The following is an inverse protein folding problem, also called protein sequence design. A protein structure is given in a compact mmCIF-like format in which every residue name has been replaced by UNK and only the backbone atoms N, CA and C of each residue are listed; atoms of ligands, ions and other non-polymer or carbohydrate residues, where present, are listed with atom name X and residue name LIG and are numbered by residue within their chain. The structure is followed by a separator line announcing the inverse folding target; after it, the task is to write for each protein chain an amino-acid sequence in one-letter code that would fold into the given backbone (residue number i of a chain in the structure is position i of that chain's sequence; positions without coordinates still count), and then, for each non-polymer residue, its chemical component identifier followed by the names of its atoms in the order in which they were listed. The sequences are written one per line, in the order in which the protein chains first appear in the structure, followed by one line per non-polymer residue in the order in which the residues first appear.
data_IF_992738950406
#
_entry.id   IF_992738950406
#
_cell.length_a   1.000
_cell.length_b   1.000
_cell.length_c   1.000
_cell.angle_alpha   90.00
_cell.angle_beta   90.00
_cell.angle_gamma   90.00
#
_symmetry.space_group_name_H-M   'P 1'
#
loop_
_entity.id
_entity.type
_entity.pdbx_description
1 polymer ?
#
# COMPACT_ATOMS: atom_id res chain seq x y z
N UNK A 1 -19.46 -0.69 -56.64
CA UNK A 1 -20.05 -1.47 -55.13
C UNK A 1 -19.15 -2.25 -54.50
N UNK A 2 -18.63 -3.60 -55.14
CA UNK A 2 -17.46 -4.08 -54.05
C UNK A 2 -16.16 -3.37 -53.60
N UNK A 3 -15.83 -2.56 -54.06
CA UNK A 3 -14.76 -1.56 -53.79
C UNK A 3 -14.78 -0.70 -53.01
N UNK A 4 -16.50 -0.26 -52.69
CA UNK A 4 -16.81 1.09 -52.03
C UNK A 4 -16.78 0.28 -50.51
N UNK A 5 -17.13 -0.93 -50.65
CA UNK A 5 -17.78 -1.33 -49.21
C UNK A 5 -16.45 -2.02 -48.51
N UNK A 6 -15.35 -2.48 -49.97
CA UNK A 6 -14.04 -3.12 -48.95
C UNK A 6 -13.35 -1.46 -48.31
N UNK A 7 -13.76 -0.63 -48.74
CA UNK A 7 -12.72 0.70 -48.51
C UNK A 7 -13.37 1.06 -47.26
N UNK A 8 -15.27 1.42 -47.19
CA UNK A 8 -15.49 1.60 -45.72
C UNK A 8 -15.43 0.74 -44.76
N UNK A 9 -15.34 -0.50 -44.96
CA UNK A 9 -14.73 -1.82 -44.13
C UNK A 9 -13.24 -1.12 -43.43
N UNK A 10 -12.67 -1.08 -44.25
CA UNK A 10 -11.03 -0.32 -43.45
C UNK A 10 -11.16 1.24 -42.79
N UNK A 11 -11.81 1.69 -43.06
CA UNK A 11 -12.24 3.08 -42.83
C UNK A 11 -12.87 2.68 -41.33
N UNK A 12 -13.43 1.41 -40.54
CA UNK A 12 -14.24 1.39 -39.54
C UNK A 12 -12.83 0.45 -38.43
N UNK A 13 -11.79 -0.20 -39.22
CA UNK A 13 -10.53 -0.48 -38.84
C UNK A 13 -9.92 0.72 -37.75
N UNK A 14 -9.90 0.54 -36.49
CA UNK A 14 -8.69 0.65 -35.37
C UNK A 14 -8.54 2.34 -34.57
N UNK A 15 -9.89 2.16 -34.43
CA UNK A 15 -9.79 2.92 -32.63
C UNK A 15 -9.57 2.69 -31.42
N UNK A 16 -8.36 1.07 -31.44
CA UNK A 16 -8.08 0.70 -30.46
C UNK A 16 -7.52 1.88 -29.25
N UNK A 17 -8.23 2.56 -28.42
CA UNK A 17 -7.59 3.42 -27.79
C UNK A 17 -7.38 2.50 -26.57
N UNK A 18 -6.33 2.60 -26.26
CA UNK A 18 -6.18 1.86 -25.02
C UNK A 18 -6.73 2.24 -23.81
N UNK A 19 -7.65 1.50 -23.27
CA UNK A 19 -8.34 1.85 -22.43
C UNK A 19 -8.54 2.57 -21.05
N UNK A 20 -8.46 3.53 -20.57
CA UNK A 20 -7.66 3.62 -18.91
C UNK A 20 -8.55 2.46 -17.89
N UNK A 21 -7.39 2.00 -17.57
CA UNK A 21 -8.17 1.59 -16.45
C UNK A 21 -7.33 2.23 -14.93
N UNK A 22 -8.44 2.10 -13.87
CA UNK A 22 -8.41 2.13 -12.46
C UNK A 22 -9.08 1.51 -11.73
N UNK A 23 -7.95 0.73 -10.57
CA UNK A 23 -8.52 -0.29 -9.83
C UNK A 23 -7.99 -0.39 -8.76
N UNK A 24 -8.73 -0.58 -7.55
CA UNK A 24 -8.59 -0.90 -6.56
C UNK A 24 -8.36 -2.63 -6.18
N UNK A 25 -7.35 -2.96 -5.51
CA UNK A 25 -7.31 -4.50 -5.08
C UNK A 25 -6.09 -4.65 -3.40
N UNK A 26 -6.93 -5.67 -3.00
CA UNK A 26 -7.21 -5.64 -1.50
C UNK A 26 -5.76 -7.30 -1.63
N UNK A 27 -5.39 -7.23 -0.52
CA UNK A 27 -4.10 -8.75 -0.43
C UNK A 27 -5.30 -9.54 0.12
N UNK A 28 -6.80 -9.24 1.13
CA UNK A 28 -7.23 -10.35 1.39
C UNK A 28 -8.68 -9.61 1.44
N UNK A 29 -9.68 -10.72 1.20
CA UNK A 29 -11.54 -10.21 1.16
C UNK A 29 -11.81 -10.81 2.30
N UNK A 30 -11.09 -11.44 3.20
CA UNK A 30 -11.67 -11.53 4.40
C UNK A 30 -10.22 -11.60 5.60
N UNK A 31 -10.69 -10.81 6.86
CA UNK A 31 -9.00 -10.95 7.93
C UNK A 31 -10.26 -11.10 9.04
N UNK A 32 -8.93 -11.53 10.17
CA UNK A 32 -9.48 -10.80 11.58
C UNK A 32 -9.45 -9.40 11.94
N UNK A 33 -9.54 -9.18 13.06
CA UNK A 33 -9.89 -7.62 13.67
C UNK A 33 -8.80 -7.30 13.91
N UNK A 34 -7.74 -7.90 13.85
CA UNK A 34 -5.95 -8.07 14.59
C UNK A 34 -5.30 -7.69 13.32
N UNK A 35 -5.73 -8.09 12.25
CA UNK A 35 -5.30 -7.87 10.86
C UNK A 35 -4.82 -6.96 10.37
N UNK A 36 -3.80 -6.96 9.06
CA UNK A 36 -3.55 -5.54 8.61
C UNK A 36 -4.19 -6.32 6.95
N UNK A 37 -4.57 -4.87 6.66
CA UNK A 37 -5.36 -5.21 5.39
C UNK A 37 -4.42 -3.99 4.17
N UNK A 38 -3.34 -4.97 3.18
CA UNK A 38 -3.26 -3.49 2.32
C UNK A 38 -4.20 -3.44 0.87
N UNK A 39 -4.25 -2.23 0.81
CA UNK A 39 -4.98 -1.88 -0.29
C UNK A 39 -4.02 -1.08 -1.44
N UNK A 40 -4.24 -1.66 -2.72
CA UNK A 40 -3.75 -1.03 -3.70
C UNK A 40 -4.30 -0.51 -5.08
N UNK A 41 -4.12 0.98 -5.36
CA UNK A 41 -5.00 1.49 -6.61
C UNK A 41 -3.99 1.80 -7.09
N UNK A 42 -4.31 0.92 -8.58
CA UNK A 42 -3.68 0.98 -9.78
C UNK A 42 -4.17 1.42 -11.09
N UNK A 43 -3.19 2.56 -11.85
CA UNK A 43 -3.79 2.97 -12.85
C UNK A 43 -2.59 2.78 -13.99
N UNK A 44 -3.16 3.07 -15.37
CA UNK A 44 -2.54 2.46 -16.65
C UNK A 44 -2.09 3.93 -17.36
N UNK A 45 -2.16 4.94 -16.72
CA UNK A 45 -1.94 6.44 -17.48
C UNK A 45 -2.01 7.31 -16.32
N UNK A 46 -0.85 7.91 -16.56
CA UNK A 46 -0.57 9.24 -15.88
C UNK A 46 -2.02 10.02 -15.25
N UNK A 47 -2.39 10.28 -14.42
CA UNK A 47 -3.41 10.32 -13.72
C UNK A 47 -3.14 11.50 -12.48
N UNK A 48 -3.70 12.91 -12.32
CA UNK A 48 -3.60 13.45 -11.07
C UNK A 48 -5.06 13.90 -10.01
N UNK A 49 -4.79 14.63 -8.85
CA UNK A 49 -5.67 14.26 -7.88
C UNK A 49 -6.34 13.49 -7.48
N UNK A 50 -5.74 12.31 -6.87
CA UNK A 50 -6.20 11.00 -6.33
C UNK A 50 -6.75 11.67 -4.99
N UNK A 51 -8.07 10.88 -5.02
CA UNK A 51 -8.65 11.19 -4.09
C UNK A 51 -8.92 9.82 -2.98
N UNK A 52 -8.25 8.95 -2.11
CA UNK A 52 -8.62 7.78 -1.73
C UNK A 52 -10.37 7.66 -1.52
N UNK A 53 -10.74 6.61 -0.75
CA UNK A 53 -11.99 6.56 -0.20
C UNK A 53 -11.62 7.37 1.28
N UNK A 54 -12.52 7.36 2.03
CA UNK A 54 -12.39 7.50 3.22
C UNK A 54 -12.75 6.13 4.34
N UNK A 55 -11.54 5.92 4.33
CA UNK A 55 -10.88 4.51 5.20
C UNK A 55 -11.95 4.48 6.69
N UNK A 56 -11.68 5.39 7.22
CA UNK A 56 -12.79 5.44 8.61
C UNK A 56 -14.34 5.26 8.76
N UNK A 57 -14.79 6.01 7.66
CA UNK A 57 -16.54 5.78 7.44
C UNK A 57 -16.43 4.59 6.88
N UNK A 58 -15.63 4.13 6.30
CA UNK A 58 -15.29 2.17 6.13
C UNK A 58 -15.31 1.64 6.89
N UNK A 59 -14.83 1.77 8.14
CA UNK A 59 -14.49 1.34 9.41
C UNK A 59 -13.05 0.59 9.55
N UNK A 60 -11.99 1.04 8.70
CA UNK A 60 -10.71 0.94 8.94
C UNK A 60 -9.97 2.34 9.14
N UNK A 61 -8.82 2.30 10.35
CA UNK A 61 -7.64 3.11 10.00
C UNK A 61 -6.53 2.80 9.20
N UNK A 62 -5.98 3.90 8.80
CA UNK A 62 -5.18 3.65 8.09
C UNK A 62 -3.97 3.67 8.96
N UNK A 63 -2.85 2.40 9.04
CA UNK A 63 -1.60 2.21 10.01
C UNK A 63 -0.45 2.18 8.91
N UNK A 64 -0.51 2.65 7.83
CA UNK A 64 0.56 3.05 6.93
C UNK A 64 0.13 3.40 5.73
N UNK A 65 0.78 4.19 4.97
CA UNK A 65 1.06 4.88 3.63
C UNK A 65 0.57 6.14 3.69
N UNK A 66 0.01 6.77 2.59
CA UNK A 66 0.08 6.17 1.06
C UNK A 66 2.13 6.09 0.71
N UNK A 67 1.78 4.80 -0.45
CA UNK A 67 3.15 4.75 -0.42
C UNK A 67 2.64 4.48 -2.24
N UNK A 68 3.71 5.62 -2.97
CA UNK A 68 3.12 6.18 -4.23
C UNK A 68 4.68 4.72 -5.45
N UNK A 69 3.95 4.45 -5.97
CA UNK A 69 5.39 4.13 -6.99
C UNK A 69 4.76 3.88 -8.51
N UNK A 70 5.71 4.54 -9.41
CA UNK A 70 6.04 4.55 -10.71
C UNK A 70 6.62 3.87 -11.38
N UNK A 71 6.37 3.46 -12.10
CA UNK A 71 6.73 2.17 -13.12
C UNK A 71 6.23 1.77 -14.79
N UNK A 72 7.06 2.45 -15.58
CA UNK A 72 7.36 2.78 -17.09
C UNK A 72 8.53 1.64 -17.90
N UNK A 73 8.00 1.00 -18.62
CA UNK A 73 8.36 0.33 -19.65
C UNK A 73 8.70 0.26 -21.11
N UNK A 74 9.05 0.18 -21.39
CA UNK A 74 9.15 -0.09 -23.49
C UNK A 74 9.57 -1.50 -23.85
N UNK A 75 8.80 -2.42 -24.12
CA UNK A 75 9.51 -3.67 -25.08
C UNK A 75 9.04 -3.92 -26.13
N UNK A 76 9.67 -3.89 -27.31
CA UNK A 76 9.48 -4.33 -28.74
C UNK A 76 8.69 -3.17 -29.23
N UNK A 77 8.73 -1.80 -28.90
CA UNK A 77 7.72 -0.47 -29.69
C UNK A 77 6.61 -0.29 -28.87
N UNK A 78 6.27 -1.12 -27.84
CA UNK A 78 4.96 -1.39 -27.00
C UNK A 78 5.40 -0.40 -25.17
N UNK A 79 4.99 0.20 -25.40
CA UNK A 79 5.25 1.54 -23.97
C UNK A 79 4.01 0.49 -22.90
N UNK A 80 4.39 0.55 -21.94
CA UNK A 80 3.28 0.25 -20.40
C UNK A 80 3.81 1.31 -19.59
N UNK A 81 3.00 2.13 -18.67
CA UNK A 81 2.72 2.79 -17.94
C UNK A 81 1.72 2.15 -16.49
N UNK A 82 2.19 2.23 -15.58
CA UNK A 82 2.20 1.56 -14.04
C UNK A 82 1.61 2.64 -12.92
N UNK A 83 0.91 3.32 -12.38
CA UNK A 83 1.44 4.23 -10.89
C UNK A 83 0.49 3.75 -10.38
N UNK A 84 0.64 3.76 -8.77
CA UNK A 84 0.20 2.72 -7.71
C UNK A 84 0.05 3.97 -6.61
N UNK A 85 -0.69 4.02 -5.61
CA UNK A 85 -0.58 4.07 -4.18
C UNK A 85 -1.30 3.30 -3.43
N UNK A 86 -0.48 2.69 -2.22
CA UNK A 86 -0.50 1.43 -1.45
C UNK A 86 -0.97 2.46 -0.21
N UNK A 87 -2.32 1.46 0.78
CA UNK A 87 -2.41 1.98 1.88
C UNK A 87 -2.27 0.40 3.08
N UNK A 88 -1.96 0.23 4.56
CA UNK A 88 -2.31 -0.79 5.06
C UNK A 88 -3.23 0.00 5.86
N UNK A 89 -4.33 -1.27 6.14
CA UNK A 89 -5.03 -0.48 6.64
C UNK A 89 -5.40 -1.70 7.95
N UNK A 90 -5.88 -1.11 9.15
CA UNK A 90 -6.73 -2.46 10.26
C UNK A 90 -8.07 -1.69 10.25
N UNK A 91 -8.53 -3.01 10.28
CA UNK A 91 -10.18 -2.92 10.68
C UNK A 91 -10.55 -2.54 12.08
N UNK A 92 -11.28 -1.49 12.57
CA UNK A 92 -11.82 -1.02 13.84
C UNK A 92 -13.36 -1.50 14.32
N UNK A 93 -13.72 -2.55 13.33
CA UNK A 93 -14.86 -3.43 14.01
C UNK A 93 -15.06 -4.45 13.41
N UNK A 94 -15.40 -5.58 13.73
CA UNK A 94 -16.36 -6.60 12.91
C UNK A 94 -17.01 -7.08 11.61
N UNK A 95 -17.07 -7.51 11.22
CA UNK A 95 -18.56 -7.72 10.32
C UNK A 95 -18.43 -7.96 9.19
N UNK A 96 -19.34 -7.31 8.31
CA UNK A 96 -18.95 -7.10 6.97
C UNK A 96 -18.84 -5.32 6.27
N UNK A 97 -17.77 -5.06 5.98
CA UNK A 97 -17.16 -3.61 5.62
C UNK A 97 -17.50 -3.28 4.41
N UNK A 98 -17.17 -2.34 3.72
CA UNK A 98 -17.26 -1.89 2.55
C UNK A 98 -16.34 -0.54 2.23
N UNK A 99 -15.15 -0.34 1.66
CA UNK A 99 -14.12 0.00 1.53
C UNK A 99 -15.10 0.84 -0.18
N UNK A 100 -15.02 2.25 0.12
CA UNK A 100 -15.90 2.96 -0.83
C UNK A 100 -14.81 3.07 -1.97
N UNK A 101 -15.15 4.10 -3.37
CA UNK A 101 -14.70 3.71 -4.37
C UNK A 101 -13.62 5.07 -4.19
N UNK A 102 -12.16 5.09 -4.75
CA UNK A 102 -11.61 6.03 -4.73
C UNK A 102 -11.78 6.44 -6.55
N UNK A 103 -11.14 7.98 -6.34
CA UNK A 103 -11.76 8.82 -7.72
C UNK A 103 -9.59 9.12 -7.79
N UNK A 104 -9.72 9.54 -9.15
CA UNK A 104 -8.65 9.76 -10.20
C UNK A 104 -8.69 10.72 -11.28
N UNK A 105 -8.27 11.62 -11.49
CA UNK A 105 -8.08 12.36 -12.85
C UNK A 105 -7.26 12.36 -13.69
N UNK A 106 -8.14 11.56 -14.90
CA UNK A 106 -6.83 11.39 -16.17
C UNK A 106 -7.61 12.26 -17.27
N UNK A 107 -6.88 12.90 -17.80
CA UNK A 107 -7.16 13.73 -19.25
C UNK A 107 -8.41 14.58 -19.10
N UNK A 108 -8.60 15.48 -17.66
CA UNK A 108 -9.70 16.03 -17.47
C UNK A 108 -10.89 15.58 -16.99
N UNK A 109 -10.75 13.85 -16.76
CA UNK A 109 -11.73 13.00 -16.38
C UNK A 109 -12.01 11.98 -15.73
N UNK A 110 -12.80 11.89 -14.85
CA UNK A 110 -13.05 11.65 -13.17
C UNK A 110 -13.35 10.11 -14.07
N UNK A 111 -11.90 9.50 -13.10
CA UNK A 111 -12.28 7.82 -13.06
C UNK A 111 -12.60 7.30 -11.34
N UNK A 112 -13.44 6.19 -11.66
CA UNK A 112 -13.75 5.73 -9.96
C UNK A 112 -13.49 4.08 -10.22
N UNK A 113 -12.77 4.05 -8.75
CA UNK A 113 -12.66 2.24 -8.93
C UNK A 113 -14.33 1.98 -8.27
N UNK A 114 -14.62 0.07 -8.19
CA UNK A 114 -15.43 -0.64 -7.43
C UNK A 114 -15.33 -0.53 -6.75
N UNK A 115 -16.29 -0.42 -5.09
CA UNK A 115 -16.46 -0.70 -3.89
C UNK A 115 -15.52 -2.52 -3.96
N UNK A 116 -15.12 -1.98 -2.75
CA UNK A 116 -14.51 -3.57 -2.35
C UNK A 116 -15.27 -4.06 -1.12
N UNK A 117 -16.26 -5.24 -0.82
CA UNK A 117 -16.69 -6.36 0.43
C UNK A 117 -15.25 -6.81 0.86
N UNK A 118 -14.61 -6.17 2.43
CA UNK A 118 -14.35 -7.13 3.39
C UNK A 118 -14.82 -7.86 4.64
N UNK A 119 -14.72 -8.88 4.54
CA UNK A 119 -15.29 -9.75 5.83
C UNK A 119 -14.25 -9.64 7.16
N UNK A 120 -14.95 -8.87 7.75
CA UNK A 120 -13.78 -8.83 9.31
C UNK A 120 -14.85 -9.82 10.32
N UNK A 121 -13.25 -10.61 10.62
CA UNK A 121 -14.05 -11.92 12.01
C UNK A 121 -13.57 -11.84 12.95
N UNK A 122 -13.40 -12.61 13.94
CA UNK A 122 -12.51 -12.34 14.80
C UNK A 122 -11.87 -12.54 14.95
N UNK A 123 -10.56 -11.86 16.15
CA UNK A 123 -9.01 -11.84 15.85
C UNK A 123 -8.46 -13.18 15.80
N UNK A 124 -7.51 -13.37 14.51
CA UNK A 124 -6.68 -14.70 14.53
C UNK A 124 -5.72 -14.33 16.01
N UNK A 125 -6.33 -16.55 16.34
CA UNK A 125 -4.85 -16.62 17.36
C UNK A 125 -3.96 -16.78 16.96
N UNK A 126 -2.91 -16.23 17.16
CA UNK A 126 -1.46 -16.22 16.49
C UNK A 126 -0.89 -17.81 17.61
N UNK A 127 -0.23 -18.41 16.31
CA UNK A 127 0.25 -19.91 16.86
C UNK A 127 0.82 -19.29 17.78
N UNK A 128 0.73 -20.38 19.48
CA UNK A 128 1.48 -20.10 19.87
C UNK A 128 2.67 -21.25 20.30
N UNK A 129 3.96 -20.52 19.77
CA UNK A 129 5.34 -21.23 19.72
C UNK A 129 5.50 -21.55 20.85
N UNK A 130 5.35 -23.05 21.68
CA UNK A 130 5.70 -23.76 22.79
C UNK A 130 6.83 -22.80 23.42
N UNK A 131 7.98 -22.28 22.50
CA UNK A 131 9.13 -21.47 23.34
C UNK A 131 9.05 -20.55 23.24
N UNK A 132 8.01 -19.71 22.75
CA UNK A 132 7.51 -18.23 22.74
C UNK A 132 7.24 -17.59 24.68
N UNK A 133 8.31 -16.86 25.05
CA UNK A 133 7.68 -16.20 26.61
C UNK A 133 6.45 -15.51 26.05
N UNK A 134 5.53 -14.99 26.91
CA UNK A 134 4.30 -14.82 27.17
C UNK A 134 4.36 -12.94 25.96
N UNK A 135 3.37 -13.43 25.25
CA UNK A 135 3.73 -12.23 23.71
C UNK A 135 3.94 -10.78 25.09
N UNK A 136 4.56 -10.20 24.68
CA UNK A 136 5.47 -9.00 24.95
C UNK A 136 4.10 -7.45 23.81
N UNK A 137 3.78 -6.81 24.65
CA UNK A 137 2.98 -6.05 23.55
C UNK A 137 3.87 -5.50 22.77
N UNK A 138 2.82 -5.33 21.24
CA UNK A 138 3.73 -4.40 20.52
C UNK A 138 4.96 -3.24 20.90
N UNK A 139 4.51 -2.77 21.80
CA UNK A 139 5.17 -1.37 21.96
C UNK A 139 6.77 -1.87 23.37
N UNK A 140 7.09 -3.28 23.29
CA UNK A 140 7.72 -3.68 24.26
C UNK A 140 8.84 -4.31 23.18
N UNK A 141 7.77 -4.65 21.91
CA UNK A 141 9.33 -5.33 20.92
C UNK A 141 10.18 -4.95 20.31
N UNK A 142 10.40 -3.12 20.44
CA UNK A 142 11.17 -2.52 19.74
C UNK A 142 12.34 -1.74 20.70
N UNK A 143 13.18 -2.03 21.12
CA UNK A 143 14.03 -1.41 22.16
C UNK A 143 15.52 -0.37 21.08
N UNK A 144 15.31 0.83 21.44
CA UNK A 144 16.86 1.73 21.25
C UNK A 144 17.30 2.09 22.38
N UNK A 145 18.35 1.46 22.56
CA UNK A 145 19.45 1.59 23.64
C UNK A 145 20.55 2.35 23.38
N UNK A 146 21.17 3.52 23.76
CA UNK A 146 22.44 4.23 23.71
C UNK A 146 23.15 3.71 24.76
N UNK A 147 24.14 3.03 23.96
CA UNK A 147 25.58 2.94 24.82
C UNK A 147 26.81 4.13 24.88
N UNK A 148 26.80 4.57 25.49
CA UNK A 148 27.99 5.93 26.12
C UNK A 148 29.17 5.04 27.01
N UNK A 149 30.46 5.59 26.07
CA UNK A 149 31.62 4.74 25.85
C UNK A 149 32.42 5.46 27.78
N UNK A 150 31.85 7.23 27.74
CA UNK A 150 31.98 7.31 29.08
C UNK A 150 30.86 7.98 29.23
N UNK A 151 30.42 8.15 30.42
CA UNK A 151 28.61 8.66 30.80
C UNK A 151 28.99 10.62 31.83
N UNK A 152 30.62 10.34 32.19
CA UNK A 152 31.30 11.65 32.76
C UNK A 152 32.32 11.86 32.10
N UNK A 153 32.07 12.06 30.89
CA UNK A 153 33.71 13.00 30.06
C UNK A 153 34.05 14.51 30.59
N UNK A 154 35.03 14.40 30.61
CA UNK A 154 36.07 16.04 30.66
C UNK A 154 35.69 16.78 29.11
N UNK A 155 35.57 18.08 30.03
CA UNK A 155 35.53 19.33 28.58
C UNK A 155 36.51 18.67 27.42
N UNK A 156 36.16 18.84 26.06
CA UNK A 156 36.75 18.63 24.74
C UNK A 156 37.35 16.94 25.03
N UNK A 157 36.48 16.21 25.58
CA UNK A 157 36.86 14.46 25.88
C UNK A 157 36.37 13.80 24.31
N UNK A 158 36.33 13.10 23.36
CA UNK A 158 35.66 12.51 22.11
C UNK A 158 35.20 11.43 22.95
N UNK A 159 33.95 11.26 22.89
CA UNK A 159 32.93 10.16 23.00
C UNK A 159 32.23 9.58 22.12
N UNK A 160 32.13 8.06 22.31
CA UNK A 160 31.95 7.04 21.45
C UNK A 160 29.85 7.39 21.81
N UNK A 161 29.28 6.66 20.67
CA UNK A 161 28.05 6.74 21.37
C UNK A 161 27.15 5.58 20.49
N UNK A 162 27.21 4.51 21.23
CA UNK A 162 27.15 3.58 19.93
C UNK A 162 25.37 3.03 19.78
N UNK A 163 24.24 3.24 19.00
CA UNK A 163 23.07 3.00 19.17
C UNK A 163 22.56 1.41 18.96
N UNK A 164 21.86 0.74 19.40
CA UNK A 164 21.59 -0.69 19.63
C UNK A 164 20.12 -0.58 19.19
N UNK A 165 19.67 -0.95 18.30
CA UNK A 165 18.37 -1.40 17.72
C UNK A 165 17.98 -2.66 18.18
N UNK A 166 17.28 -3.25 18.73
CA UNK A 166 16.67 -4.42 19.14
C UNK A 166 15.42 -4.65 18.61
N UNK A 167 15.23 -5.94 18.34
CA UNK A 167 13.50 -6.42 17.68
C UNK A 167 13.38 -7.72 17.41
N UNK A 168 12.25 -8.05 17.98
CA UNK A 168 11.41 -9.15 17.81
C UNK A 168 11.09 -9.84 16.65
N UNK A 169 11.22 -11.29 15.84
CA UNK A 169 11.43 -11.81 15.44
C UNK A 169 10.10 -11.39 14.46
N UNK A 170 10.33 -11.16 12.68
CA UNK A 170 9.33 -10.90 12.16
C UNK A 170 9.36 -8.83 11.40
N UNK A 171 10.18 -8.26 12.25
CA UNK A 171 9.80 -7.00 11.62
C UNK A 171 11.63 -6.82 11.00
N UNK A 172 11.01 -6.30 9.60
CA UNK A 172 12.07 -5.42 8.45
C UNK A 172 12.17 -4.52 8.46
N UNK A 173 13.46 -4.00 8.92
CA UNK A 173 13.97 -2.51 8.71
C UNK A 173 14.03 -2.13 7.07
N UNK A 174 12.72 -1.66 6.30
CA UNK A 174 12.86 -1.04 5.37
C UNK A 174 13.81 0.09 4.61
N UNK A 175 14.18 0.85 6.10
CA UNK A 175 14.88 2.26 5.50
C UNK A 175 15.63 2.80 6.58
N UNK A 176 16.62 3.33 6.07
CA UNK A 176 17.25 3.72 7.51
C UNK A 176 17.98 5.10 7.30
N UNK A 177 17.08 6.15 8.04
CA UNK A 177 18.19 8.05 7.95
C UNK A 177 18.64 8.27 8.69
N UNK A 178 19.71 8.51 8.64
CA UNK A 178 20.38 9.73 9.93
C UNK A 178 19.36 11.07 9.74
N UNK A 179 19.05 11.94 10.92
CA UNK A 179 17.93 12.70 10.28
C UNK A 179 19.37 14.65 10.53
#
# INVERSE_FOLDING_TARGET
MKKVILLLLLLFGSSLMAQVQFEAKVSKNSLGVNERLRIEFTMNADGDNFTPPNFEASGFKVVGGPSQSISQSWINGKSSFNKSYTYILMPMQKGSLTIRQASIEINNQIYKTTPIKINVTNAVELPKNPNEMPAISADDNLYLVADISNSNPYVNEPITVVYKLYFSYNIGISNWREL
#
